data_IF_337724468515
#
_entry.id   IF_337724468515
#
_cell.length_a   1.000
_cell.length_b   1.000
_cell.length_c   1.000
_cell.angle_alpha   90.00
_cell.angle_beta   90.00
_cell.angle_gamma   90.00
#
_symmetry.space_group_name_H-M   'P 1'
#
loop_
_entity.id
_entity.type
_entity.pdbx_description
1 polymer ?
#
# COMPACT_ATOMS: atom_id res chain seq x y z
N UNK A 1 -10.95 -13.94 10.12
CA UNK A 1 -10.07 -13.66 9.27
C UNK A 1 -9.12 -12.83 9.55
N UNK A 2 -8.40 -12.82 9.54
CA UNK A 2 -6.93 -11.90 10.28
C UNK A 2 -6.46 -11.09 9.02
N UNK A 3 -6.33 -9.88 9.48
CA UNK A 3 -6.47 -8.98 8.40
C UNK A 3 -5.07 -8.77 8.66
N UNK A 4 -4.17 -8.66 7.82
CA UNK A 4 -2.28 -8.76 7.45
C UNK A 4 -2.32 -6.96 7.63
N UNK A 5 -1.70 -6.59 8.96
CA UNK A 5 -1.19 -5.84 9.08
C UNK A 5 -0.39 -5.60 9.14
N UNK A 6 0.39 -4.15 8.10
CA UNK A 6 1.60 -3.67 7.62
C UNK A 6 2.36 -3.37 9.15
N UNK A 7 3.12 -3.95 9.36
CA UNK A 7 3.76 -2.99 10.66
C UNK A 7 5.25 -3.20 10.78
N UNK A 8 5.67 -1.97 10.94
CA UNK A 8 7.12 -1.67 11.04
C UNK A 8 7.36 -1.35 12.42
N UNK A 9 8.61 -2.27 13.13
CA UNK A 9 8.73 -1.99 14.44
C UNK A 9 10.32 -1.28 14.97
N UNK A 10 10.09 -0.14 15.20
CA UNK A 10 11.45 0.83 15.82
C UNK A 10 11.77 0.98 16.97
N UNK A 11 13.30 0.52 17.86
CA UNK A 11 13.41 0.43 18.72
C UNK A 11 13.96 1.77 19.59
N UNK A 12 13.85 2.68 19.98
CA UNK A 12 13.99 3.77 20.05
C UNK A 12 14.39 4.52 21.70
N UNK A 13 15.82 5.25 21.21
CA UNK A 13 16.40 5.58 22.87
C UNK A 13 16.75 6.93 23.75
N UNK A 14 15.46 7.45 24.30
CA UNK A 14 15.21 8.91 25.08
C UNK A 14 16.07 9.21 25.75
N UNK A 15 16.52 10.37 25.07
CA UNK A 15 17.73 11.12 26.24
C UNK A 15 17.22 11.44 27.70
N UNK A 16 17.74 10.42 28.26
CA UNK A 16 17.71 9.99 30.31
C UNK A 16 18.38 11.45 30.69
N UNK A 17 17.52 12.38 31.15
CA UNK A 17 17.72 13.52 32.09
C UNK A 17 18.16 13.36 33.21
N UNK A 18 19.01 13.55 34.40
CA UNK A 18 19.28 13.36 35.43
C UNK A 18 18.85 14.77 36.38
N UNK A 19 18.13 15.14 37.53
CA UNK A 19 17.57 15.99 37.92
C UNK A 19 18.18 16.12 39.23
N UNK A 20 18.68 15.17 39.74
CA UNK A 20 19.62 15.43 40.96
C UNK A 20 20.22 14.00 41.22
N UNK A 21 20.79 13.55 42.27
CA UNK A 21 21.88 12.48 42.73
C UNK A 21 20.83 11.12 42.56
N UNK A 22 19.29 11.30 42.76
CA UNK A 22 18.59 10.18 42.84
C UNK A 22 17.44 9.72 41.86
N UNK A 23 17.36 11.36 41.16
CA UNK A 23 15.81 11.32 40.08
C UNK A 23 16.44 11.34 38.96
N UNK A 24 16.01 10.52 38.38
CA UNK A 24 16.19 10.47 36.81
C UNK A 24 15.78 10.42 35.77
N UNK A 25 14.68 10.97 34.89
CA UNK A 25 13.62 11.17 33.96
C UNK A 25 14.40 11.16 32.91
N UNK A 26 13.06 10.11 32.11
CA UNK A 26 12.98 10.64 30.16
C UNK A 26 12.54 11.81 30.08
N UNK A 27 13.54 12.54 29.08
CA UNK A 27 13.12 13.91 28.68
C UNK A 27 11.90 13.04 27.41
N UNK A 28 10.91 13.87 26.84
CA UNK A 28 9.91 13.95 26.01
C UNK A 28 10.99 14.11 25.08
N UNK A 29 10.27 12.91 24.41
CA UNK A 29 10.53 13.02 22.61
C UNK A 29 9.26 13.10 21.73
N UNK A 30 9.84 13.86 20.32
CA UNK A 30 8.64 14.07 19.34
C UNK A 30 9.04 12.54 18.62
N UNK A 31 7.99 12.13 18.63
CA UNK A 31 8.29 10.88 17.70
C UNK A 31 6.86 11.45 15.83
N UNK A 32 7.39 11.26 14.49
CA UNK A 32 6.84 11.58 13.32
C UNK A 32 6.38 10.21 12.85
N UNK A 33 4.84 9.97 12.55
CA UNK A 33 4.72 8.73 11.70
C UNK A 33 4.39 9.37 10.52
N UNK A 34 5.04 8.82 9.48
CA UNK A 34 4.45 9.12 7.89
C UNK A 34 3.89 8.16 7.43
N UNK A 35 2.93 8.49 6.29
CA UNK A 35 2.69 7.33 5.70
C UNK A 35 2.84 7.86 3.97
N UNK A 36 3.93 7.95 3.93
CA UNK A 36 4.13 7.82 1.90
C UNK A 36 3.29 7.04 1.26
N UNK A 37 2.60 7.99 0.29
CA UNK A 37 1.94 7.42 -0.87
C UNK A 37 0.73 8.01 -0.62
N UNK A 38 -0.45 7.66 -2.13
CA UNK A 38 -1.83 8.06 -2.07
C UNK A 38 -2.51 6.90 -1.99
N UNK A 39 -3.67 7.27 -1.08
CA UNK A 39 -4.94 6.28 -0.55
C UNK A 39 -5.95 6.44 -2.25
N UNK A 40 -6.41 5.49 -2.95
CA UNK A 40 -7.06 6.15 -3.88
C UNK A 40 -8.20 6.67 -2.88
N UNK A 41 -9.53 7.19 -3.49
CA UNK A 41 -10.13 8.33 -2.79
C UNK A 41 -11.30 7.40 -2.47
N UNK A 42 -11.83 6.33 -3.29
CA UNK A 42 -12.63 5.65 -2.99
C UNK A 42 -12.98 3.97 -2.03
N UNK A 43 -11.43 3.69 -2.10
CA UNK A 43 -11.02 2.96 -0.80
C UNK A 43 -11.52 3.39 -0.03
N UNK A 44 -11.46 4.84 0.71
CA UNK A 44 -11.53 5.43 2.07
C UNK A 44 -13.05 5.95 1.87
N UNK A 45 -13.76 5.02 2.64
CA UNK A 45 -15.01 4.79 3.45
C UNK A 45 -15.66 5.73 4.53
N UNK A 46 -14.09 6.09 5.28
CA UNK A 46 -14.07 6.68 6.93
C UNK A 46 -12.85 7.04 6.99
N UNK A 47 -12.99 7.22 8.23
CA UNK A 47 -11.07 7.63 8.53
C UNK A 47 -10.42 5.70 9.03
N UNK A 48 -8.92 6.53 8.09
CA UNK A 48 -8.24 4.70 8.35
C UNK A 48 -8.11 4.95 9.55
N UNK A 49 -8.03 3.70 10.26
CA UNK A 49 -7.73 3.17 11.92
C UNK A 49 -6.42 2.86 11.34
N UNK A 50 -5.25 3.65 12.42
CA UNK A 50 -3.74 3.63 12.53
C UNK A 50 -4.30 3.36 13.90
N UNK A 51 -3.18 2.34 13.59
CA UNK A 51 -2.63 1.65 15.29
C UNK A 51 -1.24 1.37 15.81
N UNK A 52 -0.92 2.61 16.85
CA UNK A 52 0.45 2.71 17.43
C UNK A 52 0.48 2.15 18.66
N UNK A 53 1.34 1.64 19.03
CA UNK A 53 2.09 0.57 19.72
C UNK A 53 3.00 1.00 20.71
N UNK A 54 3.21 1.38 21.80
CA UNK A 54 4.46 2.38 22.54
C UNK A 54 4.23 1.59 23.65
N UNK A 55 5.50 0.73 23.89
CA UNK A 55 6.00 -0.42 25.13
C UNK A 55 7.25 0.01 25.80
N UNK A 56 7.13 -0.42 27.00
CA UNK A 56 8.77 -0.15 27.46
C UNK A 56 9.45 -1.07 27.93
N UNK A 57 10.20 -1.74 28.40
CA UNK A 57 10.82 -3.10 28.65
C UNK A 57 10.25 -3.25 30.02
N UNK A 58 9.96 -4.30 30.17
CA UNK A 58 9.37 -5.13 31.63
C UNK A 58 9.86 -4.72 33.10
N UNK A 59 10.77 -4.31 33.01
CA UNK A 59 12.12 -4.13 34.28
C UNK A 59 11.80 -2.48 34.46
N UNK A 60 11.52 -1.93 33.48
CA UNK A 60 10.82 -0.31 33.96
C UNK A 60 9.74 -0.31 33.51
N UNK A 61 8.54 -0.88 33.85
CA UNK A 61 7.16 -0.60 33.97
C UNK A 61 7.07 0.02 34.91
N UNK A 62 7.57 -0.46 36.13
CA UNK A 62 7.11 0.08 37.77
C UNK A 62 7.48 1.96 37.87
N UNK A 63 8.10 1.93 36.84
CA UNK A 63 8.83 3.58 36.68
C UNK A 63 8.37 4.03 36.10
N UNK A 64 7.88 4.35 35.23
CA UNK A 64 6.80 4.64 33.71
C UNK A 64 5.47 4.27 33.30
N UNK A 65 4.95 4.67 32.51
CA UNK A 65 4.32 4.47 31.58
C UNK A 65 4.22 5.31 30.40
N UNK A 66 3.92 4.78 29.40
CA UNK A 66 4.00 5.34 28.49
C UNK A 66 3.15 5.79 27.99
N UNK A 67 3.12 7.24 27.51
CA UNK A 67 1.39 8.27 27.35
C UNK A 67 2.37 8.35 26.02
N UNK A 68 0.16 8.41 24.84
CA UNK A 68 0.38 8.80 23.61
C UNK A 68 -0.56 9.94 23.56
N UNK A 69 -0.11 11.69 23.52
CA UNK A 69 -0.59 12.54 23.16
C UNK A 69 -0.94 12.76 21.33
N UNK A 70 -2.17 12.88 21.22
CA UNK A 70 -2.45 12.93 19.51
C UNK A 70 -3.20 14.23 19.20
N UNK A 71 -2.31 15.41 18.85
CA UNK A 71 -2.70 16.38 18.40
C UNK A 71 -3.00 16.57 16.32
N UNK A 72 -4.34 17.34 16.32
CA UNK A 72 -4.12 17.47 14.65
C UNK A 72 -3.49 18.32 14.04
N UNK A 73 -2.80 18.43 13.56
CA UNK A 73 -1.61 19.23 12.83
C UNK A 73 -2.52 19.68 11.66
N UNK A 74 -3.08 20.88 11.49
CA UNK A 74 -3.39 21.58 10.72
C UNK A 74 -2.63 22.59 10.02
N UNK A 75 -2.12 21.62 9.14
CA UNK A 75 -1.13 22.17 8.28
C UNK A 75 -1.60 23.44 7.03
N UNK A 76 -3.33 23.76 6.93
CA UNK A 76 -3.59 24.38 6.34
C UNK A 76 -3.87 26.00 6.74
N UNK A 77 -3.10 25.98 8.09
CA UNK A 77 -3.54 27.48 8.78
C UNK A 77 -2.55 28.05 9.88
N UNK A 78 -1.11 27.60 9.37
CA UNK A 78 -0.51 28.48 10.01
C UNK A 78 0.98 29.58 8.84
N UNK A 79 -0.56 30.60 8.55
CA UNK A 79 -0.67 31.87 8.18
C UNK A 79 -1.43 32.79 8.76
N UNK A 80 -0.40 33.70 9.52
CA UNK A 80 -1.40 34.25 10.38
C UNK A 80 -2.19 34.24 11.51
N UNK A 81 -1.30 34.01 13.10
CA UNK A 81 -1.76 35.09 14.03
C UNK A 81 -0.82 34.63 15.14
N UNK A 82 0.01 35.69 15.58
CA UNK A 82 0.96 35.91 16.12
C UNK A 82 0.18 36.45 17.64
N UNK A 83 0.02 35.52 18.36
CA UNK A 83 0.15 35.94 19.68
C UNK A 83 -0.21 34.84 20.91
N UNK A 84 0.46 33.67 21.82
CA UNK A 84 0.35 32.95 23.13
C UNK A 84 1.63 32.81 23.85
N UNK A 85 1.51 32.64 24.51
CA UNK A 85 2.71 33.19 25.61
C UNK A 85 4.34 32.15 25.30
N UNK A 86 5.54 31.80 25.41
CA UNK A 86 6.47 31.52 26.20
C UNK A 86 7.12 29.69 26.20
N UNK A 87 5.58 29.20 26.17
CA UNK A 87 6.50 27.63 25.74
C UNK A 87 6.16 27.63 24.14
N UNK A 88 5.95 28.27 23.37
CA UNK A 88 5.93 27.89 21.75
C UNK A 88 7.04 28.13 21.00
N UNK A 89 8.15 28.36 21.67
CA UNK A 89 9.10 28.47 20.99
C UNK A 89 9.89 27.17 20.28
N UNK A 90 9.82 26.01 21.04
CA UNK A 90 10.26 24.78 20.95
C UNK A 90 9.33 24.28 20.03
N UNK A 91 8.03 24.01 20.23
CA UNK A 91 6.85 23.85 19.11
C UNK A 91 6.72 24.31 17.63
N UNK A 92 7.37 25.99 17.64
CA UNK A 92 7.41 26.44 16.70
C UNK A 92 8.34 25.91 16.11
N UNK A 93 9.77 25.83 16.28
CA UNK A 93 11.00 25.41 16.10
C UNK A 93 10.54 23.95 14.87
N UNK A 94 10.17 23.35 15.66
CA UNK A 94 9.73 21.66 15.28
C UNK A 94 9.21 21.52 14.35
N UNK A 95 7.87 22.47 14.32
CA UNK A 95 6.85 22.52 13.48
C UNK A 95 7.58 23.25 12.18
N UNK A 96 9.05 24.13 12.26
CA UNK A 96 8.95 24.84 10.69
C UNK A 96 10.43 23.70 10.28
N UNK A 97 10.64 23.10 10.81
CA UNK A 97 11.73 21.87 10.60
C UNK A 97 10.90 20.89 10.14
N UNK A 98 9.84 20.61 10.47
CA UNK A 98 9.30 19.54 9.68
C UNK A 98 8.13 20.17 8.67
N UNK A 99 7.95 21.47 8.76
CA UNK A 99 7.38 22.00 7.26
C UNK A 99 8.55 21.87 6.18
N UNK A 100 9.59 22.42 6.37
CA UNK A 100 10.31 22.08 5.60
C UNK A 100 11.16 20.95 4.94
N UNK A 101 10.99 19.72 6.01
CA UNK A 101 10.62 18.05 5.99
C UNK A 101 9.84 17.84 5.04
N UNK A 102 8.65 17.92 5.41
CA UNK A 102 7.27 18.01 4.36
C UNK A 102 7.01 18.68 2.83
N UNK A 103 7.75 19.58 3.07
CA UNK A 103 7.45 20.51 1.64
C UNK A 103 8.35 19.70 0.54
N UNK A 104 9.22 19.24 1.32
CA UNK A 104 10.53 18.09 -0.04
C UNK A 104 10.04 17.27 -0.26
N UNK A 105 9.32 16.41 0.68
CA UNK A 105 8.07 15.17 0.52
C UNK A 105 7.09 15.18 -0.81
N UNK A 106 6.46 16.45 -0.31
CA UNK A 106 5.32 16.82 -1.21
C UNK A 106 5.75 17.29 -2.53
N UNK A 107 6.77 17.62 -2.90
CA UNK A 107 6.68 17.98 -4.15
C UNK A 107 7.55 16.93 -4.99
N UNK A 108 7.75 15.81 -4.35
CA UNK A 108 7.91 14.43 -5.11
C UNK A 108 6.90 13.31 -5.15
N UNK A 109 5.94 13.62 -4.30
CA UNK A 109 4.37 12.83 -4.20
C UNK A 109 3.21 13.68 -5.19
N UNK A 110 3.03 14.40 -5.35
CA UNK A 110 1.85 15.20 -5.97
C UNK A 110 1.76 15.32 -7.31
N UNK A 111 2.59 14.53 -8.22
CA UNK A 111 3.40 14.32 -9.69
C UNK A 111 1.94 13.62 -10.71
N UNK A 112 0.79 12.46 -9.58
CA UNK A 112 0.09 11.95 -10.36
C UNK A 112 -1.38 11.77 -10.85
N UNK A 113 -1.66 13.39 -11.06
CA UNK A 113 -3.14 13.56 -11.59
C UNK A 113 -3.46 13.95 -12.40
N UNK A 114 -2.66 13.34 -13.70
CA UNK A 114 -2.58 13.12 -15.04
C UNK A 114 -2.59 11.70 -15.65
N UNK A 115 -1.97 10.62 -15.08
CA UNK A 115 -2.04 9.79 -15.89
C UNK A 115 -3.39 8.72 -15.90
N UNK A 116 -3.41 8.81 -16.93
CA UNK A 116 -4.65 8.04 -17.48
C UNK A 116 -4.87 6.61 -17.55
N UNK A 117 -6.09 5.88 -17.47
CA UNK A 117 -5.86 4.42 -17.45
C UNK A 117 -6.38 4.10 -18.70
N UNK A 118 -5.70 3.96 -19.39
CA UNK A 118 -6.05 3.13 -20.96
C UNK A 118 -6.85 2.51 -21.14
N UNK A 119 -7.02 1.09 -20.42
CA UNK A 119 -7.33 0.22 -20.91
C UNK A 119 -8.57 -0.43 -19.72
N UNK A 120 -8.92 0.77 -19.47
CA UNK A 120 -10.53 0.82 -18.50
C UNK A 120 -11.40 1.82 -18.95
N UNK A 121 -12.93 2.06 -19.22
CA UNK A 121 -13.43 1.12 -18.22
C UNK A 121 -13.50 -0.07 -19.68
N UNK A 122 -13.16 -1.34 -19.05
CA UNK A 122 -14.02 -2.90 -20.24
C UNK A 122 -14.83 -2.45 -21.37
N UNK A 123 -14.81 -2.68 -21.89
CA UNK A 123 -15.83 -3.24 -22.94
C UNK A 123 -17.23 -3.98 -22.74
N UNK A 124 -18.25 -3.28 -23.27
CA UNK A 124 -19.55 -3.44 -22.39
C UNK A 124 -19.86 -5.44 -23.12
N UNK A 125 -19.28 -5.93 -23.83
CA UNK A 125 -18.83 -7.48 -24.31
C UNK A 125 -17.67 -8.09 -23.84
N UNK A 126 -17.14 -7.48 -22.83
CA UNK A 126 -16.07 -8.20 -21.90
C UNK A 126 -16.61 -9.52 -21.50
N UNK A 127 -16.29 -10.70 -21.87
CA UNK A 127 -16.36 -11.87 -21.20
C UNK A 127 -14.77 -12.23 -20.30
N UNK A 128 -15.48 -12.33 -18.84
CA UNK A 128 -14.13 -13.39 -17.98
C UNK A 128 -14.24 -14.27 -18.21
N UNK A 129 -15.08 -15.47 -19.03
CA UNK A 129 -14.85 -16.66 -19.27
C UNK A 129 -13.69 -16.79 -20.63
N UNK A 130 -13.50 -15.72 -21.03
CA UNK A 130 -13.27 -15.85 -22.53
C UNK A 130 -11.45 -14.96 -22.47
N UNK A 131 -10.82 -16.44 -22.60
CA UNK A 131 -9.09 -15.91 -22.70
C UNK A 131 -8.89 -15.09 -23.62
N UNK A 132 -9.12 -14.85 -25.02
CA UNK A 132 -9.10 -13.46 -25.47
C UNK A 132 -9.07 -12.28 -25.78
N UNK A 133 -10.19 -12.21 -24.24
CA UNK A 133 -10.39 -11.06 -23.37
C UNK A 133 -9.27 -10.45 -22.54
N UNK A 134 -9.40 -11.57 -21.82
CA UNK A 134 -8.06 -11.13 -20.92
C UNK A 134 -6.63 -11.04 -21.55
N UNK A 135 -6.50 -11.67 -22.56
CA UNK A 135 -4.89 -11.31 -23.30
C UNK A 135 -5.13 -10.27 -23.96
N UNK A 136 -6.03 -9.61 -24.62
CA UNK A 136 -6.42 -8.08 -24.58
C UNK A 136 -6.22 -6.75 -24.08
N UNK A 137 -6.82 -7.02 -22.55
CA UNK A 137 -6.90 -6.70 -21.37
C UNK A 137 -5.22 -6.61 -20.96
N UNK A 138 -4.40 -7.97 -20.65
CA UNK A 138 -3.71 -8.10 -20.24
C UNK A 138 -2.04 -7.47 -21.19
N UNK A 139 -2.29 -7.21 -22.21
CA UNK A 139 -1.38 -6.33 -23.23
C UNK A 139 -1.52 -5.01 -22.97
N UNK A 140 -2.84 -4.41 -23.16
CA UNK A 140 -2.81 -3.03 -22.93
C UNK A 140 -2.01 -2.49 -21.51
N UNK A 141 -2.35 -3.51 -20.46
CA UNK A 141 -2.09 -2.74 -19.05
C UNK A 141 0.04 -2.98 -19.40
N UNK A 142 0.58 -3.55 -19.88
CA UNK A 142 1.88 -4.12 -20.09
C UNK A 142 2.44 -2.65 -20.71
N UNK A 143 1.60 -2.79 -21.89
CA UNK A 143 1.92 -1.53 -22.97
C UNK A 143 1.98 -0.18 -22.14
N UNK A 144 0.97 0.06 -21.31
CA UNK A 144 0.85 1.36 -20.24
C UNK A 144 1.83 1.10 -19.26
N UNK A 145 1.88 0.21 -18.33
CA UNK A 145 3.50 0.26 -17.20
C UNK A 145 4.14 0.30 -17.86
N UNK A 146 5.12 0.21 -19.20
CA UNK A 146 6.12 0.06 -20.15
C UNK A 146 6.35 1.17 -21.08
N UNK A 147 5.60 2.30 -21.05
CA UNK A 147 5.58 3.72 -22.04
C UNK A 147 4.93 4.43 -21.09
N UNK A 148 3.87 4.57 -19.94
CA UNK A 148 3.17 5.83 -19.24
C UNK A 148 3.52 5.87 -17.89
N UNK A 149 4.03 4.70 -17.76
CA UNK A 149 4.22 5.00 -15.81
C UNK A 149 5.43 4.56 -15.13
N UNK A 150 5.59 5.60 -14.38
CA UNK A 150 7.08 5.57 -14.04
C UNK A 150 6.90 4.64 -12.66
N UNK A 151 7.84 3.43 -12.99
CA UNK A 151 8.45 2.31 -12.45
C UNK A 151 8.45 2.50 -10.41
N UNK A 152 8.71 3.61 -10.14
CA UNK A 152 8.25 4.15 -8.77
C UNK A 152 7.21 4.76 -7.90
N UNK A 153 5.54 4.44 -8.97
CA UNK A 153 4.86 5.25 -8.60
C UNK A 153 3.96 4.27 -8.12
N UNK A 154 2.95 4.52 -7.24
CA UNK A 154 1.91 3.72 -6.43
C UNK A 154 0.98 3.08 -7.71
N UNK A 155 0.96 3.87 -8.64
CA UNK A 155 0.41 3.11 -9.96
C UNK A 155 1.08 2.37 -10.56
N UNK A 156 1.77 2.18 -10.89
CA UNK A 156 2.88 1.08 -11.28
C UNK A 156 2.90 -0.14 -10.84
N UNK A 157 2.85 0.18 -9.40
CA UNK A 157 2.88 -1.11 -8.48
C UNK A 157 1.43 -1.68 -8.26
N UNK A 158 0.31 -0.97 -8.51
CA UNK A 158 -1.23 -1.17 -9.06
C UNK A 158 -1.54 -1.80 -10.14
N UNK A 159 -0.70 -0.99 -11.08
CA UNK A 159 -0.66 -1.70 -12.66
C UNK A 159 0.16 -2.94 -12.73
N UNK A 160 1.16 -3.10 -11.80
CA UNK A 160 1.67 -4.51 -12.36
C UNK A 160 0.75 -5.80 -11.50
N UNK A 161 -0.01 -5.50 -10.09
CA UNK A 161 -0.67 -6.63 -9.69
C UNK A 161 -1.51 -6.88 -10.78
N UNK A 162 -2.45 -5.88 -11.01
CA UNK A 162 -3.59 -5.91 -12.51
C UNK A 162 -2.99 -6.78 -13.51
N UNK A 163 -1.56 -6.29 -14.07
CA UNK A 163 -1.48 -7.02 -15.31
C UNK A 163 -1.48 -8.46 -14.69
N UNK A 164 -0.41 -9.34 -13.51
CA UNK A 164 -0.65 -10.54 -13.14
C UNK A 164 -1.97 -11.15 -13.03
N UNK A 165 -2.56 -10.49 -12.47
CA UNK A 165 -4.39 -10.93 -12.29
C UNK A 165 -4.89 -11.07 -14.04
N UNK A 166 -4.60 -10.57 -14.82
CA UNK A 166 -5.21 -10.54 -16.28
C UNK A 166 -3.93 -11.82 -16.81
N UNK A 167 -3.04 -11.89 -16.66
CA UNK A 167 -2.32 -12.68 -17.45
C UNK A 167 -2.69 -14.11 -17.12
N UNK A 168 -2.88 -14.27 -15.65
CA UNK A 168 -2.98 -15.61 -15.05
C UNK A 168 -4.62 -15.93 -15.51
N UNK A 169 -5.15 -15.05 -15.71
CA UNK A 169 -6.72 -15.64 -15.86
C UNK A 169 -6.49 -15.99 -17.84
N UNK A 170 -5.98 -15.22 -18.58
CA UNK A 170 -5.62 -15.62 -20.07
C UNK A 170 -4.81 -16.81 -20.07
N UNK A 171 -3.91 -17.01 -18.85
CA UNK A 171 -3.18 -18.58 -19.05
C UNK A 171 -3.15 -18.83 -17.82
N UNK A 172 -4.24 -19.88 -17.55
CA UNK A 172 -4.34 -20.53 -16.00
C UNK A 172 -3.40 -21.33 -15.60
N UNK A 173 -2.53 -22.27 -17.08
CA UNK A 173 -1.57 -23.11 -16.46
C UNK A 173 -0.42 -22.13 -16.34
N UNK A 174 0.10 -20.98 -16.40
CA UNK A 174 0.98 -20.15 -15.79
C UNK A 174 1.82 -20.50 -14.50
N UNK A 175 2.75 -21.07 -14.49
CA UNK A 175 4.13 -20.99 -15.14
C UNK A 175 4.04 -22.06 -15.66
N UNK A 176 3.88 -22.90 -15.56
CA UNK A 176 3.64 -24.81 -16.58
C UNK A 176 2.72 -24.14 -17.98
N UNK A 177 2.95 -25.03 -18.62
CA UNK A 177 2.49 -24.99 -20.43
C UNK A 177 2.44 -23.91 -21.23
N UNK A 178 1.99 -23.39 -22.02
CA UNK A 178 1.80 -22.31 -22.87
C UNK A 178 1.67 -21.19 -22.44
N UNK A 179 2.64 -20.00 -22.47
CA UNK A 179 2.12 -18.62 -22.08
C UNK A 179 3.08 -17.88 -23.31
N UNK A 180 2.56 -16.79 -23.19
CA UNK A 180 3.40 -15.56 -23.98
C UNK A 180 4.59 -14.63 -23.54
N UNK A 181 5.41 -14.94 -24.11
CA UNK A 181 6.59 -13.84 -23.00
C UNK A 181 5.96 -12.37 -22.96
N UNK A 182 5.66 -12.13 -21.47
CA UNK A 182 5.58 -11.06 -20.84
C UNK A 182 6.99 -10.15 -21.16
N UNK A 183 7.19 -8.81 -21.33
CA UNK A 183 7.98 -7.69 -20.87
C UNK A 183 8.88 -8.04 -19.68
N UNK A 184 10.41 -7.94 -19.59
CA UNK A 184 10.90 -8.62 -18.28
C UNK A 184 11.07 -7.59 -17.78
N UNK A 185 10.39 -5.90 -17.66
CA UNK A 185 10.52 -5.08 -16.73
C UNK A 185 9.00 -4.81 -15.76
N UNK A 186 8.17 -6.00 -15.98
CA UNK A 186 7.23 -6.44 -14.85
C UNK A 186 7.94 -7.48 -14.67
N UNK A 187 8.19 -7.21 -13.47
CA UNK A 187 8.57 -8.19 -12.55
C UNK A 187 7.93 -9.46 -11.96
N UNK A 188 7.66 -10.29 -11.66
CA UNK A 188 7.20 -11.56 -10.84
C UNK A 188 6.90 -11.21 -9.09
N UNK A 189 6.72 -10.25 -9.25
CA UNK A 189 6.22 -9.59 -7.47
C UNK A 189 4.70 -9.48 -7.15
N UNK A 190 4.42 -9.37 -5.95
CA UNK A 190 2.96 -8.63 -5.94
C UNK A 190 2.14 -10.26 -5.12
N UNK A 191 1.45 -9.81 -4.00
CA UNK A 191 0.95 -10.92 -3.43
C UNK A 191 -0.09 -12.22 -4.10
N UNK A 192 -0.88 -11.74 -5.49
CA UNK A 192 -1.36 -12.54 -5.84
C UNK A 192 -0.62 -13.42 -6.67
N UNK A 193 0.41 -12.98 -7.63
CA UNK A 193 1.34 -13.73 -8.14
C UNK A 193 2.80 -14.40 -7.23
N UNK A 194 3.08 -14.18 -6.34
CA UNK A 194 3.77 -14.93 -5.53
C UNK A 194 2.95 -16.09 -5.01
N UNK A 195 1.51 -16.11 -4.29
CA UNK A 195 0.71 -17.05 -4.30
C UNK A 195 0.35 -17.97 -4.88
N UNK A 196 0.20 -17.26 -6.54
CA UNK A 196 -0.13 -18.91 -7.69
C UNK A 196 1.15 -19.44 -7.62
N UNK A 197 2.56 -18.88 -7.68
CA UNK A 197 3.51 -19.07 -7.62
C UNK A 197 4.09 -20.56 -7.12
N UNK A 198 3.39 -20.18 -5.84
CA UNK A 198 3.31 -21.42 -4.62
C UNK A 198 2.45 -22.30 -4.82
N UNK A 199 1.57 -22.25 -5.30
CA UNK A 199 0.12 -23.27 -5.32
C UNK A 199 0.84 -23.95 -6.85
N UNK A 200 1.60 -23.56 -7.98
CA UNK A 200 1.91 -24.34 -9.08
C UNK A 200 3.17 -24.95 -9.08
N UNK A 201 3.84 -24.84 -7.81
CA UNK A 201 5.14 -25.44 -7.65
C UNK A 201 5.33 -26.70 -7.03
N UNK A 202 3.91 -27.02 -6.11
CA UNK A 202 4.09 -27.67 -5.05
C UNK A 202 3.78 -29.26 -5.79
N UNK A 203 4.39 -30.05 -6.41
CA UNK A 203 4.73 -31.40 -7.46
C UNK A 203 5.51 -32.45 -6.44
N UNK A 204 5.04 -32.16 -4.70
CA UNK A 204 5.37 -33.20 -4.03
C UNK A 204 4.99 -34.27 -4.31
N UNK A 205 5.49 -35.67 -4.93
CA UNK A 205 5.22 -36.89 -5.13
C UNK A 205 4.64 -37.18 -3.71
N UNK A 206 3.91 -37.73 -3.35
CA UNK A 206 3.00 -38.46 -2.39
C UNK A 206 1.80 -39.12 -2.50
N UNK A 207 1.53 -40.29 -2.83
CA UNK A 207 0.39 -41.10 -3.08
C UNK A 207 -0.74 -40.91 -2.13
N UNK A 208 -2.17 -41.18 -3.33
CA UNK A 208 -3.49 -41.25 -2.72
C UNK A 208 -4.05 -40.37 -1.25
N UNK A 209 -4.47 -39.02 -2.00
CA UNK A 209 -6.06 -38.15 -1.83
C UNK A 209 -6.13 -37.73 -2.92
N UNK A 210 -7.99 -37.78 -2.69
CA UNK A 210 -9.07 -37.90 -4.13
C UNK A 210 -8.91 -36.62 -4.23
N UNK A 211 -8.62 -36.00 -5.92
CA UNK A 211 -9.02 -34.90 -6.39
C UNK A 211 -10.13 -34.31 -5.61
N UNK A 212 -9.75 -33.07 -5.07
CA UNK A 212 -10.94 -31.60 -5.40
C UNK A 212 -10.09 -30.60 -3.82
N UNK A 213 -8.87 -29.90 -4.50
CA UNK A 213 -8.51 -29.23 -4.03
C UNK A 213 -7.08 -28.43 -4.29
N UNK A 214 -7.71 -27.02 -5.09
CA UNK A 214 -6.73 -26.17 -5.55
C UNK A 214 -6.70 -25.01 -6.74
N UNK A 215 -7.57 -25.39 -7.74
CA UNK A 215 -7.77 -24.54 -8.65
C UNK A 215 -8.23 -23.05 -8.31
N UNK A 216 -7.95 -22.48 -8.42
CA UNK A 216 -8.61 -21.13 -8.34
C UNK A 216 -9.34 -20.97 -10.13
N UNK A 217 -10.57 -20.76 -9.51
CA UNK A 217 -11.48 -20.37 -10.59
C UNK A 217 -11.48 -19.24 -11.42
N UNK A 218 -11.39 -19.47 -12.75
CA UNK A 218 -11.16 -17.67 -13.41
C UNK A 218 -12.59 -16.90 -12.96
N UNK A 219 -13.31 -17.28 -12.25
CA UNK A 219 -14.34 -16.40 -11.56
C UNK A 219 -13.63 -15.91 -10.09
N UNK A 220 -12.67 -16.33 -9.52
CA UNK A 220 -12.21 -16.02 -8.55
C UNK A 220 -11.62 -14.82 -8.91
N UNK A 221 -10.80 -15.03 -9.73
CA UNK A 221 -9.23 -14.68 -10.47
C UNK A 221 -9.91 -13.21 -11.28
N UNK A 222 -11.40 -12.92 -11.47
CA UNK A 222 -12.17 -11.51 -11.60
C UNK A 222 -12.91 -10.73 -10.52
N UNK A 223 -13.23 -11.88 -9.63
CA UNK A 223 -13.60 -11.43 -8.17
C UNK A 223 -12.75 -10.08 -7.65
N UNK A 224 -11.52 -11.19 -7.97
CA UNK A 224 -10.09 -10.24 -7.22
C UNK A 224 -9.75 -8.90 -8.21
N UNK A 225 -9.74 -9.06 -8.97
CA UNK A 225 -9.40 -8.28 -10.49
C UNK A 225 -10.69 -7.08 -10.20
N UNK A 226 -11.51 -7.37 -10.15
CA UNK A 226 -12.62 -5.93 -9.53
C UNK A 226 -12.43 -5.19 -8.59
N UNK A 227 -12.22 -6.00 -7.19
CA UNK A 227 -12.08 -5.71 -5.78
C UNK A 227 -10.18 -4.79 -5.99
N UNK A 228 -9.50 -5.31 -7.12
CA UNK A 228 -8.21 -4.27 -7.21
C UNK A 228 -8.21 -3.22 -8.15
N UNK A 229 -9.02 -3.30 -8.89
CA UNK A 229 -9.59 -2.28 -10.29
C UNK A 229 -10.04 -0.89 -9.18
N UNK A 230 -11.05 -1.50 -8.36
CA UNK A 230 -11.60 -0.95 -7.38
C UNK A 230 -11.00 0.81 -6.30
N UNK A 231 -10.03 -0.04 -6.56
CA UNK A 231 -8.51 0.87 -5.66
C UNK A 231 -8.98 2.76 -6.64
N UNK A 232 -7.89 2.01 -7.57
CA UNK A 232 -7.32 3.58 -8.57
C UNK A 232 -8.53 3.74 -9.77
N UNK A 233 -9.78 3.22 -10.01
CA UNK A 233 -11.29 3.16 -10.94
C UNK A 233 -12.30 2.96 -10.11
N UNK A 234 -12.86 3.98 -9.48
CA UNK A 234 -13.82 3.35 -8.69
C UNK A 234 -15.47 3.67 -9.66
N UNK A 235 -15.27 3.51 -11.17
CA UNK A 235 -16.67 3.67 -11.94
C UNK A 235 -16.84 1.95 -12.15
N UNK A 236 -18.00 1.60 -12.87
CA UNK A 236 -18.50 0.73 -13.37
C UNK A 236 -17.07 0.47 -14.44
N UNK A 237 -16.76 -1.21 -14.13
CA UNK A 237 -15.39 -1.68 -14.43
C UNK A 237 -16.24 -2.21 -16.18
N UNK A 238 -17.48 -2.22 -16.45
CA UNK A 238 -17.88 -2.49 -17.77
C UNK A 238 -18.55 -1.17 -18.08
N UNK A 239 -18.52 -0.64 -19.37
CA UNK A 239 -18.66 0.61 -20.07
C UNK A 239 -20.14 0.11 -20.19
N UNK A 240 -21.22 1.15 -19.81
CA UNK A 240 -22.65 1.25 -19.97
C UNK A 240 -22.59 1.91 -21.37
N UNK A 241 -23.53 1.10 -22.30
CA UNK A 241 -23.81 1.60 -24.03
C UNK A 241 -24.88 3.15 -23.94
#
# INVERSE_FOLDING_TARGET
MNSASLTNISTIYPHVRREDMNNVSLQPMFVTIFFPGSFPRQAIQGDIPIRISVSIAEEYGSFTTPVIEVAPMDLHHCGSSIHCSDNVSTAKIILKYLHAELEKFSQDMFYDDKVSIPFLPLPPTFNYFNRTDWQIVSQKIQEWLTSEVDTKSSLWTWGRDAFWLTFVAAYPSFPTGQWPMWDPRIPLEGEFIEQWLKWSGDDSAGEDSAIDEGLVSVSDIWEDFCKHMALFYPFSLLSSD
#
